data_IF_029903565934
#
_entry.id   IF_029903565934
#
_cell.length_a   1.000
_cell.length_b   1.000
_cell.length_c   1.000
_cell.angle_alpha   90.00
_cell.angle_beta   90.00
_cell.angle_gamma   90.00
#
_symmetry.space_group_name_H-M   'P 1'
#
loop_
_entity.id
_entity.type
_entity.pdbx_description
1 polymer ?
#
# COMPACT_ATOMS: atom_id res chain seq x y z
N UNK A 1 10.74 -1.66 -59.01
CA UNK A 1 11.19 -2.48 -58.47
C UNK A 1 11.53 -2.32 -57.22
N UNK A 2 12.76 -1.61 -57.18
CA UNK A 2 13.45 -1.16 -56.01
C UNK A 2 13.01 -0.28 -55.02
N UNK A 3 12.26 0.56 -55.74
CA UNK A 3 11.70 1.95 -54.75
C UNK A 3 10.65 1.07 -53.70
N UNK A 4 10.01 0.19 -54.20
CA UNK A 4 8.85 -0.66 -53.18
C UNK A 4 9.63 -1.33 -52.27
N UNK A 5 10.71 -1.71 -52.80
CA UNK A 5 11.66 -2.97 -51.68
C UNK A 5 12.58 -2.05 -50.85
N UNK A 6 12.53 -0.40 -50.68
CA UNK A 6 13.23 0.00 -49.78
C UNK A 6 12.02 0.46 -48.92
N UNK A 7 10.70 0.81 -49.67
CA UNK A 7 9.58 1.20 -48.68
C UNK A 7 9.19 0.01 -47.94
N UNK A 8 8.94 -1.30 -47.96
CA UNK A 8 8.82 -1.99 -47.67
C UNK A 8 9.82 -2.66 -46.41
N UNK A 9 11.23 -2.19 -46.63
CA UNK A 9 12.51 -2.34 -45.83
C UNK A 9 12.34 -1.71 -44.69
N UNK A 10 12.31 -0.16 -44.86
CA UNK A 10 11.89 0.57 -43.61
C UNK A 10 10.41 0.59 -43.05
N UNK A 11 9.35 -0.10 -43.60
CA UNK A 11 8.19 -0.13 -42.98
C UNK A 11 8.46 -1.34 -41.90
N UNK A 12 9.19 -2.16 -42.48
CA UNK A 12 9.81 -3.27 -41.52
C UNK A 12 10.45 -2.78 -40.28
N UNK A 13 11.51 -2.43 -40.75
CA UNK A 13 12.24 -1.63 -39.75
C UNK A 13 11.93 -0.96 -38.38
N UNK A 14 11.04 0.22 -39.29
CA UNK A 14 9.92 0.59 -37.79
C UNK A 14 8.93 -0.11 -36.99
N UNK A 15 8.53 -1.11 -37.64
CA UNK A 15 7.55 -2.25 -36.79
C UNK A 15 8.55 -2.62 -36.00
N UNK A 16 9.78 -2.94 -36.36
CA UNK A 16 10.83 -3.57 -35.21
C UNK A 16 10.75 -3.13 -34.20
N UNK A 17 11.44 -2.08 -34.48
CA UNK A 17 11.91 -0.90 -33.66
C UNK A 17 10.91 -0.79 -32.68
N UNK A 18 9.57 -0.67 -32.91
CA UNK A 18 8.28 0.01 -32.11
C UNK A 18 7.97 -1.47 -31.43
N UNK A 19 8.17 -2.88 -31.96
CA UNK A 19 8.19 -3.86 -31.20
C UNK A 19 8.88 -4.26 -30.08
N UNK A 20 10.36 -3.90 -30.20
CA UNK A 20 11.43 -3.64 -29.45
C UNK A 20 10.87 -2.96 -28.36
N UNK A 21 10.42 -1.55 -28.60
CA UNK A 21 10.34 -0.44 -27.45
C UNK A 21 8.75 -1.10 -26.83
N UNK A 22 7.62 -1.20 -27.22
CA UNK A 22 6.98 -2.33 -26.75
C UNK A 22 6.97 -3.14 -25.76
N UNK A 23 8.02 -4.17 -26.11
CA UNK A 23 8.16 -5.40 -25.65
C UNK A 23 9.27 -4.56 -23.94
N UNK A 24 9.88 -3.84 -24.18
CA UNK A 24 10.87 -3.92 -23.29
C UNK A 24 10.21 -2.99 -22.22
N UNK A 25 9.23 -1.94 -22.30
CA UNK A 25 8.15 -1.15 -21.45
C UNK A 25 7.71 -2.52 -21.05
N UNK A 26 7.15 -3.62 -21.89
CA UNK A 26 5.80 -4.66 -20.88
C UNK A 26 7.10 -5.05 -19.97
N UNK A 27 8.71 -5.76 -20.44
CA UNK A 27 9.96 -6.30 -19.45
C UNK A 27 9.71 -5.10 -18.09
N UNK A 28 9.80 -3.68 -18.25
CA UNK A 28 10.13 -3.08 -17.32
C UNK A 28 8.55 -3.28 -16.00
N UNK A 29 7.68 -2.94 -16.71
CA UNK A 29 5.99 -2.93 -16.49
C UNK A 29 6.03 -4.57 -15.42
N UNK A 30 6.63 -5.93 -16.28
CA UNK A 30 6.95 -7.08 -15.21
C UNK A 30 7.78 -6.96 -14.00
N UNK A 31 8.60 -6.29 -14.67
CA UNK A 31 10.02 -6.19 -13.08
C UNK A 31 8.82 -5.38 -12.08
N UNK A 32 8.33 -3.89 -12.11
CA UNK A 32 7.71 -3.62 -11.37
C UNK A 32 6.66 -4.14 -10.71
N UNK A 33 5.66 -4.40 -11.25
CA UNK A 33 4.92 -5.86 -11.10
C UNK A 33 5.11 -6.92 -9.99
N UNK A 34 6.14 -7.41 -10.04
CA UNK A 34 7.28 -8.31 -9.32
C UNK A 34 7.71 -7.97 -8.28
N UNK A 35 8.48 -6.51 -7.78
CA UNK A 35 8.65 -5.75 -6.89
C UNK A 35 7.57 -5.16 -6.24
N UNK A 36 6.30 -5.01 -6.63
CA UNK A 36 5.38 -4.16 -6.35
C UNK A 36 4.71 -5.53 -4.98
N UNK A 37 4.41 -5.84 -5.29
CA UNK A 37 3.77 -7.19 -4.32
C UNK A 37 5.14 -7.68 -3.32
N UNK A 38 6.16 -8.07 -3.44
CA UNK A 38 7.19 -8.62 -3.31
C UNK A 38 7.68 -7.50 -1.46
N UNK A 39 7.86 -5.83 -2.55
CA UNK A 39 8.26 -4.70 -1.61
C UNK A 39 7.25 -4.58 -0.40
N UNK A 40 6.42 -4.81 -0.60
CA UNK A 40 5.61 -4.92 0.69
C UNK A 40 6.00 -5.95 1.29
N UNK A 41 5.70 -7.12 1.64
CA UNK A 41 6.66 -7.94 2.28
C UNK A 41 7.40 -7.90 2.72
N UNK A 42 9.00 -7.44 2.09
CA UNK A 42 9.90 -6.86 2.87
C UNK A 42 9.89 -5.29 3.72
N UNK A 43 9.23 -4.67 3.43
CA UNK A 43 8.43 -3.71 4.20
C UNK A 43 7.81 -3.84 5.32
N UNK A 44 7.27 -5.28 5.52
CA UNK A 44 6.53 -5.43 6.39
C UNK A 44 7.03 -6.33 7.72
N UNK A 45 8.49 -7.02 7.08
CA UNK A 45 9.12 -7.77 7.84
C UNK A 45 10.20 -6.59 8.67
N UNK A 46 10.80 -5.47 8.21
CA UNK A 46 11.28 -4.56 8.64
C UNK A 46 10.48 -3.83 9.53
N UNK A 47 9.30 -3.27 9.05
CA UNK A 47 8.58 -2.90 10.62
C UNK A 47 8.36 -3.99 11.73
N UNK A 48 8.19 -5.08 11.53
CA UNK A 48 8.18 -5.73 12.85
C UNK A 48 9.50 -6.29 13.58
N UNK A 49 10.56 -6.08 12.83
CA UNK A 49 11.89 -6.25 13.07
C UNK A 49 12.38 -4.96 13.81
N UNK A 50 12.00 -3.60 13.01
CA UNK A 50 12.22 -2.36 13.71
C UNK A 50 11.72 -1.90 14.46
N UNK A 51 10.32 -2.61 14.49
CA UNK A 51 9.51 -1.88 15.83
C UNK A 51 9.35 -1.72 17.09
N UNK A 52 10.13 -2.15 17.70
CA UNK A 52 11.24 -1.88 19.60
C UNK A 52 12.03 -0.66 18.96
N UNK A 53 12.61 -0.56 18.25
CA UNK A 53 13.61 0.42 17.89
C UNK A 53 12.78 2.20 17.73
N UNK A 54 11.36 1.90 16.94
CA UNK A 54 10.64 3.10 16.90
C UNK A 54 9.79 3.42 18.26
N UNK A 55 9.49 2.37 18.98
CA UNK A 55 8.86 2.72 20.05
C UNK A 55 9.30 3.49 21.38
N UNK A 56 7.86 4.63 21.45
CA UNK A 56 7.98 6.18 22.38
C UNK A 56 8.38 6.99 21.49
N UNK A 57 8.51 7.14 20.02
CA UNK A 57 8.71 8.28 18.83
C UNK A 57 7.27 7.87 18.63
N UNK A 58 7.13 9.60 17.24
CA UNK A 58 5.94 9.81 16.67
C UNK A 58 6.00 8.38 15.61
N UNK A 59 6.86 7.82 15.35
CA UNK A 59 7.36 7.01 14.29
C UNK A 59 6.58 5.84 14.49
N UNK A 60 6.37 5.26 15.65
CA UNK A 60 5.77 3.98 15.83
C UNK A 60 4.05 3.88 15.72
N UNK A 61 3.80 5.28 15.36
CA UNK A 61 2.29 5.35 14.92
C UNK A 61 2.28 5.21 13.04
N UNK A 62 3.20 5.09 12.56
CA UNK A 62 3.28 5.20 11.05
C UNK A 62 3.79 3.67 10.69
N UNK A 63 4.24 2.81 11.99
CA UNK A 63 4.75 1.77 11.83
C UNK A 63 3.36 0.95 11.58
N UNK A 64 2.28 0.79 13.02
CA UNK A 64 1.24 0.25 12.87
C UNK A 64 -0.05 0.75 11.88
N UNK A 65 0.16 2.07 10.92
CA UNK A 65 -0.60 2.01 10.25
C UNK A 65 -0.12 1.85 8.95
N UNK A 66 0.93 1.08 8.19
CA UNK A 66 1.84 0.44 7.57
C UNK A 66 1.54 -0.71 7.69
N UNK A 67 1.15 -1.44 8.55
CA UNK A 67 1.18 -2.87 9.34
C UNK A 67 -0.56 -3.05 9.07
N UNK A 68 -1.30 -2.06 9.10
CA UNK A 68 -3.01 -2.54 8.76
C UNK A 68 -3.05 -2.57 7.32
N UNK A 69 -2.21 -1.43 6.67
CA UNK A 69 -2.49 -1.37 5.04
C UNK A 69 -2.42 -2.06 4.59
N UNK A 70 -1.18 -3.12 5.20
CA UNK A 70 -0.53 -4.31 4.29
C UNK A 70 -1.54 -5.28 4.43
N UNK A 71 -2.06 -5.48 5.66
CA UNK A 71 -3.03 -6.78 6.02
C UNK A 71 -4.53 -6.58 5.28
N UNK A 72 -4.85 -5.12 5.34
CA UNK A 72 -6.08 -4.77 4.34
C UNK A 72 -5.66 -5.28 2.94
N UNK A 73 -4.97 -4.92 2.49
CA UNK A 73 -4.67 -4.91 1.22
C UNK A 73 -4.33 -6.52 0.61
N UNK A 74 -3.47 -7.23 1.69
CA UNK A 74 -3.62 -9.12 1.76
C UNK A 74 -4.85 -9.35 1.88
N UNK A 75 -5.85 -8.91 2.49
CA UNK A 75 -7.59 -9.34 3.07
C UNK A 75 -7.76 -9.52 1.37
N UNK A 76 -7.91 -7.64 1.16
CA UNK A 76 -8.64 -7.74 -0.39
C UNK A 76 -7.63 -8.50 -1.17
N UNK A 77 -6.92 -9.09 -2.10
CA UNK A 77 -6.28 -9.71 -2.39
C UNK A 77 -6.94 -10.44 -2.12
N UNK A 78 -6.39 -11.68 -1.20
CA UNK A 78 -7.53 -13.14 -1.35
C UNK A 78 -9.11 -13.00 -1.08
N UNK A 79 -9.94 -12.28 -1.14
CA UNK A 79 -11.41 -11.99 -1.80
C UNK A 79 -10.98 -11.52 -3.32
N UNK A 80 -10.59 -11.11 -3.83
CA UNK A 80 -10.56 -10.98 -5.38
C UNK A 80 -9.68 -12.67 -5.60
N UNK A 81 -8.98 -12.98 -5.17
CA UNK A 81 -8.82 -14.63 -5.51
C UNK A 81 -10.10 -15.87 -5.63
N UNK A 82 -11.07 -15.41 -4.39
CA UNK A 82 -11.72 -16.06 -3.92
C UNK A 82 -13.01 -15.96 -5.07
N UNK A 83 -13.12 -14.77 -5.88
CA UNK A 83 -14.13 -14.30 -6.61
C UNK A 83 -13.74 -14.67 -7.63
N UNK A 84 -12.35 -14.95 -8.08
CA UNK A 84 -11.63 -15.70 -9.18
C UNK A 84 -12.13 -17.16 -9.45
N UNK A 85 -11.84 -17.89 -8.23
CA UNK A 85 -12.26 -19.29 -8.06
C UNK A 85 -13.73 -19.49 -8.03
N UNK A 86 -14.59 -18.19 -7.53
CA UNK A 86 -15.77 -18.56 -7.66
C UNK A 86 -16.70 -18.34 -9.07
N UNK A 87 -15.53 -17.52 -9.93
CA UNK A 87 -15.96 -16.93 -11.58
C UNK A 87 -15.51 -18.54 -12.26
N UNK A 88 -15.26 -19.31 -12.11
CA UNK A 88 -15.06 -20.38 -12.90
C UNK A 88 -15.93 -21.43 -13.74
N UNK A 89 -17.31 -20.99 -13.07
CA UNK A 89 -18.42 -21.43 -14.02
C UNK A 89 -18.78 -20.41 -14.46
N UNK A 90 -19.74 -20.95 -15.73
CA UNK A 90 -20.53 -20.66 -16.67
C UNK A 90 -21.76 -19.13 -16.33
N UNK A 91 -21.85 -19.04 -15.16
CA UNK A 91 -22.20 -17.42 -14.49
C UNK A 91 -21.47 -16.42 -14.02
N UNK A 92 -19.88 -16.94 -14.58
CA UNK A 92 -18.90 -16.11 -13.27
C UNK A 92 -18.49 -15.07 -14.10
N UNK A 93 -19.13 -14.48 -15.66
CA UNK A 93 -18.91 -13.31 -16.29
C UNK A 93 -18.78 -11.67 -15.16
N UNK A 94 -20.23 -12.03 -14.74
CA UNK A 94 -20.26 -10.24 -13.67
C UNK A 94 -19.52 -10.54 -12.62
N UNK A 95 -19.24 -11.79 -12.06
CA UNK A 95 -18.37 -11.77 -10.84
C UNK A 95 -16.85 -11.34 -11.42
N UNK A 96 -16.52 -11.89 -12.27
CA UNK A 96 -15.32 -11.68 -12.68
C UNK A 96 -14.99 -9.96 -12.86
N UNK A 97 -16.12 -9.15 -13.97
CA UNK A 97 -15.92 -7.60 -13.76
C UNK A 97 -16.03 -7.27 -12.29
N UNK A 98 -17.16 -7.23 -11.32
CA UNK A 98 -16.57 -7.65 -10.09
C UNK A 98 -15.45 -7.39 -9.32
N UNK A 99 -14.62 -8.25 -9.33
CA UNK A 99 -12.76 -9.02 -8.90
C UNK A 99 -12.21 -8.20 -9.92
N UNK A 100 -12.38 -7.76 -10.79
CA UNK A 100 -11.73 -6.64 -11.40
C UNK A 100 -11.37 -5.28 -11.08
N UNK A 101 -12.39 -4.60 -10.76
CA UNK A 101 -13.36 -3.53 -10.14
C UNK A 101 -12.69 -3.19 -8.82
N UNK A 102 -12.31 -4.69 -8.13
CA UNK A 102 -12.47 -4.22 -6.51
C UNK A 102 -10.77 -4.38 -6.07
N UNK A 103 -10.15 -5.36 -7.26
CA UNK A 103 -8.42 -5.23 -7.44
C UNK A 103 -8.07 -3.79 -7.50
N UNK A 104 -8.68 -3.00 -8.55
CA UNK A 104 -8.40 -1.58 -9.19
C UNK A 104 -8.75 -0.62 -7.82
N UNK A 105 -9.73 -0.72 -7.47
CA UNK A 105 -10.50 -0.16 -6.64
C UNK A 105 -9.03 -0.08 -5.21
N UNK A 106 -9.27 -1.54 -5.09
CA UNK A 106 -7.93 -1.53 -3.87
C UNK A 106 -6.44 -0.93 -4.18
N UNK A 107 -6.61 -0.67 -5.43
CA UNK A 107 -4.89 -0.41 -6.01
C UNK A 107 -4.82 0.81 -5.55
N UNK A 108 -5.85 1.70 -6.25
CA UNK A 108 -6.30 3.57 -5.88
C UNK A 108 -6.08 3.56 -4.64
N UNK A 109 -7.20 2.67 -3.76
CA UNK A 109 -7.10 3.35 -2.29
C UNK A 109 -5.47 2.64 -1.70
N UNK A 110 -4.62 1.82 -1.82
CA UNK A 110 -3.12 1.60 -1.45
C UNK A 110 -2.55 2.50 -1.75
N UNK A 111 -2.39 3.05 -3.09
CA UNK A 111 -1.61 4.14 -3.71
C UNK A 111 -2.05 5.66 -2.77
N UNK A 112 -3.28 5.87 -2.69
CA UNK A 112 -3.52 6.90 -1.49
C UNK A 112 -3.42 6.88 -0.22
N UNK A 113 -3.68 5.69 0.32
CA UNK A 113 -2.69 5.72 1.68
C UNK A 113 -1.58 5.78 1.70
N UNK A 114 -0.92 5.22 1.38
CA UNK A 114 0.75 5.21 0.82
C UNK A 114 1.31 6.79 1.27
N UNK A 115 0.88 7.59 0.02
CA UNK A 115 0.83 9.08 -0.05
C UNK A 115 0.61 9.81 1.09
N UNK A 116 -0.75 9.37 1.51
CA UNK A 116 -0.83 9.98 2.75
C UNK A 116 0.13 10.23 4.11
N UNK A 117 0.30 8.58 4.48
CA UNK A 117 1.19 8.45 4.92
C UNK A 117 2.52 9.14 4.75
N UNK A 118 3.20 9.38 3.73
CA UNK A 118 4.36 9.83 3.21
C UNK A 118 4.14 11.58 3.24
N UNK A 119 3.31 12.09 2.98
CA UNK A 119 3.14 13.53 4.08
C UNK A 119 3.08 13.88 5.04
N UNK A 120 2.35 12.51 5.93
CA UNK A 120 2.73 12.85 7.48
C UNK A 120 3.99 12.79 7.70
N UNK A 121 4.76 11.79 6.87
CA UNK A 121 5.99 11.72 7.63
C UNK A 121 7.20 12.95 7.59
N UNK A 122 6.77 13.38 6.66
CA UNK A 122 6.92 15.38 5.76
C UNK A 122 6.88 15.93 6.89
N UNK A 123 5.89 15.81 7.34
CA UNK A 123 5.08 16.87 8.03
C UNK A 123 5.66 16.89 9.11
N UNK A 124 6.74 15.55 10.23
CA UNK A 124 6.77 15.18 11.37
C UNK A 124 5.82 15.05 12.02
N UNK A 125 4.08 14.74 12.11
CA UNK A 125 3.12 14.38 12.41
C UNK A 125 3.00 13.03 12.41
N UNK A 126 2.70 12.76 14.26
CA UNK A 126 2.42 11.50 13.86
C UNK A 126 0.85 11.03 13.34
N UNK A 127 0.95 9.47 12.88
CA UNK A 127 -0.31 9.17 12.21
C UNK A 127 -1.58 8.95 12.83
N UNK A 128 -1.36 8.99 14.26
CA UNK A 128 -2.27 8.32 15.32
C UNK A 128 -1.83 9.59 16.12
N UNK A 129 -2.63 10.89 16.55
CA UNK A 129 -2.29 11.38 17.48
C UNK A 129 -2.16 10.56 18.91
N UNK A 130 -1.08 10.62 19.86
CA UNK A 130 -1.24 10.02 21.05
C UNK A 130 -2.43 10.30 21.62
N UNK A 131 -3.24 9.44 22.22
CA UNK A 131 -4.55 9.63 22.97
C UNK A 131 -3.52 9.57 24.28
N UNK A 132 -3.20 10.45 24.73
CA UNK A 132 -1.73 10.11 26.04
C UNK A 132 -3.68 10.36 26.95
N UNK A 133 -3.50 9.41 27.97
CA UNK A 133 -4.59 9.32 28.67
C UNK A 133 -4.48 10.84 29.64
N UNK A 134 -5.72 11.39 28.64
CA UNK A 134 -6.53 12.72 29.75
C UNK A 134 -7.31 12.42 30.46
N UNK A 135 -6.95 11.71 31.48
CA UNK A 135 -7.33 11.23 32.94
C UNK A 135 -6.84 10.22 33.76
N UNK A 136 -5.34 10.95 34.13
CA UNK A 136 -4.68 10.28 35.11
C UNK A 136 -3.96 11.15 35.78
N UNK A 137 -3.95 12.58 35.38
CA UNK A 137 -2.85 13.61 36.32
C UNK A 137 -3.84 14.28 37.09
N UNK A 138 -5.14 14.03 37.84
CA UNK A 138 -5.53 14.31 38.56
C UNK A 138 -6.79 13.23 39.25
N UNK A 139 -5.75 13.02 40.30
CA UNK A 139 -6.41 12.72 41.77
C UNK A 139 -4.77 11.85 42.09
N UNK A 140 -4.42 13.37 42.77
CA UNK A 140 -3.25 13.30 43.67
C UNK A 140 -4.08 12.91 45.22
N UNK A 141 -3.62 11.77 45.97
CA UNK A 141 -4.16 11.86 47.33
C UNK A 141 -3.40 12.36 48.28
N UNK A 142 -2.25 12.62 48.24
CA UNK A 142 -1.60 14.17 48.68
C UNK A 142 -2.10 15.47 48.92
N UNK A 143 -3.30 15.84 48.03
CA UNK A 143 -3.67 17.03 48.09
C UNK A 143 -5.16 16.82 48.88
N UNK A 144 -5.24 15.80 49.18
CA UNK A 144 -6.44 15.21 49.81
C UNK A 144 -6.58 15.75 51.49
N UNK A 145 -5.52 15.54 51.34
CA UNK A 145 -5.52 15.17 53.51
C UNK A 145 -4.85 16.93 53.65
N UNK A 146 -4.09 17.80 53.11
CA UNK A 146 -3.84 19.41 53.44
C UNK A 146 -5.23 19.60 53.81
N UNK A 147 -6.23 19.53 53.47
CA UNK A 147 -7.73 20.38 53.76
C UNK A 147 -8.54 19.69 55.03
N UNK A 148 -7.68 18.19 55.69
CA UNK A 148 -8.65 17.66 56.79
C UNK A 148 -7.44 17.97 58.33
N UNK A 149 -6.56 18.73 57.98
CA UNK A 149 -5.65 19.41 59.12
C UNK A 149 -5.92 20.84 59.32
N UNK A 150 -6.61 21.21 58.81
CA UNK A 150 -7.12 23.21 59.30
C UNK A 150 -8.55 23.15 59.38
N UNK A 151 -9.21 22.30 59.96
CA UNK A 151 -10.42 22.50 60.51
C UNK A 151 -10.16 22.37 61.57
#
# INVERSE_FOLDING_TARGET
>A
MEVIDVDKKKIDAVKEESAKTLTSVLYALYALSFLSGFSGVVAIIINIIKKADVEGTFLASHFRWQIRTFLFSVLWFLLGMACFLMAAGVKGLPLFVAGVLLVVANTVWFIYRVAKGWLYLKDNRPMYRRQDRHGLHRDNPEQADHHRLRR
#
